data_IF_996668616924
#
_entry.id   IF_996668616924
#
_cell.length_a   1.000
_cell.length_b   1.000
_cell.length_c   1.000
_cell.angle_alpha   90.00
_cell.angle_beta   90.00
_cell.angle_gamma   90.00
#
_symmetry.space_group_name_H-M   'P 1'
#
loop_
_entity.id
_entity.type
_entity.pdbx_description
1 polymer ?
#
# COMPACT_ATOMS: atom_id res chain seq x y z
N UNK A 1 24.45 -15.40 -1.61
CA UNK A 1 23.30 -14.69 -1.72
C UNK A 1 23.38 -14.29 -0.32
N UNK A 2 22.87 -13.47 0.40
CA UNK A 2 23.18 -13.36 1.99
C UNK A 2 21.92 -12.78 2.23
N UNK A 3 21.47 -13.80 3.48
CA UNK A 3 20.20 -14.11 3.94
C UNK A 3 19.98 -13.47 5.36
N UNK A 4 19.38 -12.17 5.73
CA UNK A 4 19.14 -11.77 7.19
C UNK A 4 18.22 -12.27 7.48
N UNK A 5 17.85 -12.57 8.64
CA UNK A 5 16.47 -12.91 9.27
C UNK A 5 15.79 -12.33 10.15
N UNK A 6 14.68 -11.95 9.97
CA UNK A 6 14.30 -10.69 11.32
C UNK A 6 12.65 -11.98 12.51
N UNK A 7 13.02 -12.08 13.61
CA UNK A 7 12.06 -12.62 14.53
C UNK A 7 10.77 -11.28 15.08
N UNK A 8 9.75 -11.34 14.38
CA UNK A 8 8.66 -10.21 15.05
C UNK A 8 8.17 -11.20 16.46
N UNK A 9 8.63 -10.82 17.68
CA UNK A 9 7.97 -11.51 19.31
C UNK A 9 9.28 -12.78 19.38
N UNK A 10 8.63 -13.19 20.36
CA UNK A 10 9.70 -13.84 21.42
C UNK A 10 9.20 -15.69 21.71
N UNK A 11 8.73 -15.73 20.23
CA UNK A 11 8.66 -17.48 20.04
C UNK A 11 9.63 -18.26 20.12
N UNK A 12 9.61 -18.98 21.18
CA UNK A 12 10.70 -19.45 21.30
C UNK A 12 11.52 -20.77 20.47
N UNK A 13 10.27 -21.76 20.51
CA UNK A 13 10.38 -22.48 19.14
C UNK A 13 11.19 -22.21 17.30
N UNK A 14 10.58 -20.94 17.36
CA UNK A 14 10.74 -20.17 15.73
C UNK A 14 12.33 -19.87 16.01
N UNK A 15 13.42 -19.17 17.20
CA UNK A 15 14.35 -18.58 17.33
C UNK A 15 15.38 -19.10 16.53
N UNK A 16 15.35 -20.74 16.90
CA UNK A 16 17.12 -21.78 16.65
C UNK A 16 16.96 -21.75 15.17
N UNK A 17 15.49 -21.77 14.60
CA UNK A 17 15.14 -21.93 13.41
C UNK A 17 15.48 -20.88 12.38
N UNK A 18 14.92 -19.88 12.60
CA UNK A 18 15.47 -18.67 12.31
C UNK A 18 16.75 -18.43 12.11
N UNK A 19 17.56 -18.40 12.99
CA UNK A 19 19.48 -18.07 13.25
C UNK A 19 20.11 -19.35 12.30
N UNK A 20 19.85 -20.47 12.26
CA UNK A 20 19.92 -21.49 11.60
C UNK A 20 20.11 -20.98 9.66
N UNK A 21 18.96 -19.98 9.65
CA UNK A 21 18.30 -20.04 8.32
C UNK A 21 19.75 -18.86 8.12
N UNK A 22 19.72 -17.77 8.93
CA UNK A 22 20.52 -16.65 9.12
C UNK A 22 22.44 -17.19 8.86
N UNK A 23 22.70 -17.84 9.18
CA UNK A 23 23.55 -18.57 9.60
C UNK A 23 24.67 -19.06 8.32
N UNK A 24 23.37 -20.03 7.89
CA UNK A 24 23.30 -20.73 6.47
C UNK A 24 23.56 -20.06 5.38
N UNK A 25 22.66 -18.95 5.46
CA UNK A 25 23.03 -17.28 4.40
C UNK A 25 23.80 -16.80 4.54
N UNK A 26 24.61 -16.66 5.42
CA UNK A 26 25.96 -16.19 5.49
C UNK A 26 25.69 -14.40 5.66
N UNK A 27 24.34 -14.40 6.51
CA UNK A 27 23.91 -13.05 7.51
C UNK A 27 23.65 -13.31 8.62
N UNK A 28 22.82 -12.67 8.90
CA UNK A 28 22.42 -11.99 10.62
C UNK A 28 21.45 -12.34 11.27
N UNK A 29 20.75 -12.40 12.22
CA UNK A 29 19.67 -12.58 12.83
C UNK A 29 18.76 -11.77 14.05
N UNK A 30 18.22 -11.23 13.70
CA UNK A 30 18.04 -9.98 14.42
C UNK A 30 16.35 -10.47 15.02
N UNK A 31 15.88 -9.71 16.38
CA UNK A 31 14.63 -9.81 16.77
C UNK A 31 14.47 -8.51 17.36
N UNK A 32 12.61 -8.28 17.06
CA UNK A 32 12.20 -6.95 17.42
C UNK A 32 10.90 -7.40 18.31
N UNK A 33 10.59 -6.36 18.93
CA UNK A 33 9.17 -6.98 19.81
C UNK A 33 8.04 -6.74 18.59
N UNK A 34 7.06 -7.79 19.07
CA UNK A 34 5.95 -7.69 18.24
C UNK A 34 5.39 -6.90 17.61
N UNK A 35 5.27 -5.54 18.40
CA UNK A 35 4.75 -4.40 17.93
C UNK A 35 5.65 -3.68 17.17
N UNK A 36 6.77 -4.53 16.79
CA UNK A 36 7.61 -3.59 16.21
C UNK A 36 8.95 -2.82 16.71
N UNK A 37 8.31 -2.28 17.95
CA UNK A 37 9.15 -1.68 18.57
C UNK A 37 9.52 0.05 18.79
N UNK A 38 8.95 0.37 17.37
CA UNK A 38 9.18 1.35 16.69
C UNK A 38 8.36 2.59 17.81
N UNK A 39 9.20 3.56 17.38
CA UNK A 39 7.58 4.26 18.68
C UNK A 39 7.16 5.24 17.44
N UNK A 40 5.97 4.61 17.38
CA UNK A 40 5.13 5.55 16.45
C UNK A 40 5.03 6.91 16.84
N UNK A 41 5.37 7.97 15.68
CA UNK A 41 4.68 9.33 15.94
C UNK A 41 3.64 9.87 14.93
N UNK A 42 3.21 10.28 16.11
CA UNK A 42 1.72 10.86 15.22
C UNK A 42 2.46 11.66 14.80
N UNK A 43 1.40 12.30 13.58
CA UNK A 43 1.69 13.22 12.69
C UNK A 43 0.15 13.96 12.64
N UNK A 44 0.33 15.41 11.98
CA UNK A 44 -0.82 16.56 12.08
C UNK A 44 -1.09 15.67 10.54
N UNK A 45 -0.54 15.00 9.92
CA UNK A 45 -0.72 14.58 8.21
C UNK A 45 -1.18 13.39 8.59
N UNK A 46 -1.47 12.58 9.66
CA UNK A 46 -1.95 10.75 9.21
C UNK A 46 -3.68 10.83 9.04
N UNK A 47 -4.06 11.58 9.64
CA UNK A 47 -6.00 11.75 9.38
C UNK A 47 -6.37 12.20 8.21
N UNK A 48 -5.66 13.06 7.36
CA UNK A 48 -5.64 13.74 5.91
C UNK A 48 -5.19 12.42 5.12
N UNK A 49 -4.19 11.81 5.74
CA UNK A 49 -3.82 10.75 4.66
C UNK A 49 -5.00 9.17 4.15
N UNK A 50 -5.07 9.27 5.66
CA UNK A 50 -5.85 8.28 6.32
C UNK A 50 -7.56 8.18 5.43
N UNK A 51 -8.10 9.78 4.90
CA UNK A 51 -9.43 10.28 4.35
C UNK A 51 -9.20 10.10 3.32
N UNK A 52 -7.66 10.61 2.57
CA UNK A 52 -7.32 10.30 0.72
C UNK A 52 -7.29 8.65 1.05
N UNK A 53 -6.68 7.65 1.50
CA UNK A 53 -7.10 6.74 1.56
C UNK A 53 -7.92 5.83 1.51
N UNK A 54 -9.22 6.58 2.13
CA UNK A 54 -10.45 6.26 1.96
C UNK A 54 -10.88 6.58 0.22
N UNK A 55 -11.01 8.02 0.29
CA UNK A 55 -11.55 8.10 -1.40
C UNK A 55 -10.31 7.48 -2.20
N UNK A 56 -9.55 7.04 -2.30
CA UNK A 56 -8.83 6.60 -3.61
C UNK A 56 -9.57 5.11 -3.57
N UNK A 57 -9.91 4.19 -2.63
CA UNK A 57 -10.85 3.75 -2.20
C UNK A 57 -11.98 3.00 -2.81
N UNK A 58 -12.62 4.54 -2.64
CA UNK A 58 -13.97 4.78 -3.08
C UNK A 58 -13.98 4.58 -4.96
N UNK A 59 -12.58 4.84 -5.31
CA UNK A 59 -12.72 5.18 -6.65
C UNK A 59 -12.12 3.94 -7.69
N UNK A 60 -12.24 2.54 -6.89
CA UNK A 60 -12.71 1.55 -7.11
C UNK A 60 -13.58 0.86 -8.32
N UNK A 61 -13.74 0.45 -9.42
CA UNK A 61 -14.59 0.09 -10.68
C UNK A 61 -14.17 -1.43 -10.83
N UNK A 62 -15.25 -2.51 -10.29
CA UNK A 62 -14.96 -3.84 -10.74
C UNK A 62 -15.12 -3.77 -11.42
N UNK A 63 -14.92 -4.66 -12.91
CA UNK A 63 -15.47 -5.16 -13.94
C UNK A 63 -15.25 -6.80 -13.99
N UNK A 64 -16.28 -7.12 -15.20
CA UNK A 64 -15.78 -8.62 -15.54
C UNK A 64 -17.15 -9.13 -14.95
N UNK A 65 -17.13 -10.57 -15.12
CA UNK A 65 -17.96 -11.43 -14.44
C UNK A 65 -19.01 -11.49 -15.56
N UNK A 66 -19.29 -11.14 -16.27
CA UNK A 66 -19.40 -11.46 -17.21
C UNK A 66 -21.51 -11.10 -17.17
N UNK A 67 -21.89 -11.31 -18.12
CA UNK A 67 -23.62 -11.09 -18.28
C UNK A 67 -24.64 -11.24 -17.08
N UNK A 68 -25.92 -10.40 -17.31
CA UNK A 68 -26.84 -11.04 -16.57
C UNK A 68 -27.06 -10.57 -14.81
N UNK A 69 -27.86 -11.08 -13.96
CA UNK A 69 -27.78 -10.26 -12.70
C UNK A 69 -26.83 -11.21 -11.96
N UNK A 70 -25.97 -12.43 -12.48
CA UNK A 70 -24.73 -12.74 -11.14
C UNK A 70 -23.53 -11.53 -11.82
N UNK A 71 -23.65 -11.06 -13.17
CA UNK A 71 -22.23 -10.64 -13.13
C UNK A 71 -22.68 -8.85 -12.96
N UNK A 72 -23.70 -8.61 -12.93
CA UNK A 72 -24.41 -6.83 -12.08
C UNK A 72 -23.54 -6.78 -10.33
N UNK A 73 -24.28 -8.02 -9.66
CA UNK A 73 -24.16 -8.21 -8.49
C UNK A 73 -22.26 -8.52 -8.15
N UNK A 74 -21.86 -9.02 -8.73
CA UNK A 74 -20.38 -9.58 -8.87
C UNK A 74 -19.74 -7.95 -8.78
N UNK A 75 -19.57 -7.08 -9.63
CA UNK A 75 -19.43 -5.88 -9.61
C UNK A 75 -19.49 -4.65 -8.70
N UNK A 76 -20.65 -5.20 -8.55
CA UNK A 76 -21.52 -4.25 -7.29
C UNK A 76 -21.16 -4.39 -5.54
N UNK A 77 -21.00 -5.81 -5.67
CA UNK A 77 -20.60 -6.13 -4.33
C UNK A 77 -18.91 -6.04 -4.31
N UNK A 78 -17.97 -6.57 -5.58
CA UNK A 78 -16.89 -5.91 -5.44
C UNK A 78 -16.15 -4.71 -5.32
N UNK A 79 -17.06 -3.74 -6.31
CA UNK A 79 -16.76 -2.28 -5.53
C UNK A 79 -17.58 -1.82 -3.96
N UNK A 80 -18.68 -2.73 -3.63
CA UNK A 80 -19.25 -2.00 -2.69
C UNK A 80 -17.65 -2.49 -1.65
N UNK A 81 -17.47 -3.36 -1.12
CA UNK A 81 -16.80 -4.52 -0.65
C UNK A 81 -15.40 -3.60 -0.41
N UNK A 82 -14.62 -3.41 -1.63
CA UNK A 82 -13.62 -2.50 -1.48
C UNK A 82 -13.75 -1.37 -0.98
N UNK A 83 -14.34 -0.18 -1.30
CA UNK A 83 -14.77 0.77 -0.48
C UNK A 83 -15.11 1.27 1.01
N UNK A 84 -16.17 -0.33 1.43
CA UNK A 84 -16.32 -0.56 2.86
C UNK A 84 -14.69 -0.84 3.15
N UNK A 85 -14.15 -1.74 3.40
CA UNK A 85 -12.99 -1.82 3.76
C UNK A 85 -11.66 -0.87 3.98
N UNK A 86 -11.81 -0.33 2.92
CA UNK A 86 -11.01 1.40 3.06
C UNK A 86 -11.56 2.42 3.76
N UNK A 87 -13.37 2.47 3.71
CA UNK A 87 -13.55 3.56 5.00
C UNK A 87 -13.27 2.61 6.38
N UNK A 88 -13.63 1.06 6.73
CA UNK A 88 -12.83 0.93 8.07
C UNK A 88 -11.86 1.09 8.13
N UNK A 89 -10.58 0.54 7.51
CA UNK A 89 -9.44 0.89 8.15
C UNK A 89 -8.76 2.54 8.32
N UNK A 90 -9.64 3.25 7.60
CA UNK A 90 -9.52 4.77 7.95
C UNK A 90 -9.98 5.30 8.94
N UNK A 91 -11.37 4.32 9.57
CA UNK A 91 -11.74 4.88 10.93
C UNK A 91 -11.14 3.35 12.25
N UNK A 92 -11.30 2.75 11.95
CA UNK A 92 -10.65 1.65 12.80
C UNK A 92 -8.97 0.88 13.06
N UNK A 93 -7.94 1.46 12.15
CA UNK A 93 -7.04 1.49 12.33
C UNK A 93 -6.56 2.45 12.84
N UNK A 94 -4.95 2.43 13.74
CA UNK A 94 -4.12 3.34 14.23
C UNK A 94 -4.09 4.49 12.80
N UNK A 95 -3.83 5.84 12.94
CA UNK A 95 -3.86 6.55 11.68
C UNK A 95 -2.89 6.75 11.40
N UNK A 96 -1.44 6.52 12.09
CA UNK A 96 -0.13 6.41 11.28
C UNK A 96 -0.10 4.95 10.10
N UNK A 97 -1.07 3.97 10.45
CA UNK A 97 -1.13 2.47 9.81
C UNK A 97 -1.63 3.17 8.39
N UNK A 98 -2.85 3.80 8.99
CA UNK A 98 -3.81 4.28 7.60
C UNK A 98 -3.09 5.00 6.84
N UNK A 99 -2.31 5.87 7.22
CA UNK A 99 -1.73 6.97 6.22
C UNK A 99 -0.66 5.84 5.58
N UNK A 100 0.33 5.14 6.21
CA UNK A 100 1.13 4.25 5.76
C UNK A 100 0.29 3.51 4.67
N UNK A 101 -0.59 3.24 4.97
CA UNK A 101 -1.70 1.96 4.06
C UNK A 101 -2.21 3.11 2.69
N UNK A 102 -2.72 4.19 2.81
CA UNK A 102 -2.68 5.14 1.52
C UNK A 102 -1.46 5.68 1.08
N UNK A 103 -0.68 5.73 1.20
CA UNK A 103 0.94 5.69 0.45
C UNK A 103 1.35 4.71 -0.17
N UNK A 104 0.94 3.66 0.48
CA UNK A 104 1.18 2.30 -0.40
C UNK A 104 0.20 2.30 -1.28
N UNK A 105 -0.67 2.44 -1.38
CA UNK A 105 -1.93 2.53 -2.48
C UNK A 105 -1.46 3.29 -3.21
N UNK A 106 -1.08 4.38 -3.10
CA UNK A 106 -1.15 5.77 -4.38
C UNK A 106 0.26 5.01 -4.67
N UNK A 107 0.99 4.45 -4.50
CA UNK A 107 2.25 4.36 -4.85
C UNK A 107 2.42 3.07 -5.97
N UNK A 108 1.88 2.34 -5.56
CA UNK A 108 1.39 0.79 -5.82
C UNK A 108 0.21 0.71 -7.46
N UNK A 109 0.64 0.77 -8.66
CA UNK A 109 -0.69 0.36 -9.37
C UNK A 109 -1.07 -0.73 -9.39
N UNK A 110 -0.81 -1.91 -9.00
CA UNK A 110 -1.57 -3.05 -8.71
C UNK A 110 -2.04 -3.11 -7.52
N UNK A 111 -1.94 -1.84 -6.25
CA UNK A 111 -3.56 -2.34 -5.00
C UNK A 111 -4.11 -2.63 -5.19
N UNK A 112 -4.95 -2.28 -6.56
CA UNK A 112 -6.25 -3.02 -6.88
C UNK A 112 -6.48 -4.03 -8.11
N UNK A 113 -6.10 -5.23 -7.75
CA UNK A 113 -6.60 -6.27 -8.82
C UNK A 113 -8.03 -6.26 -8.94
N UNK A 114 -8.63 -6.42 -10.67
CA UNK A 114 -9.57 -6.47 -11.23
C UNK A 114 -10.39 -5.44 -11.00
N UNK A 115 -9.63 -3.63 -10.83
CA UNK A 115 -10.26 -2.22 -10.83
C UNK A 115 -9.59 -2.16 -12.72
N UNK A 116 -10.83 -1.23 -13.17
CA UNK A 116 -11.05 -1.01 -14.48
C UNK A 116 -9.86 -0.11 -14.69
N UNK A 117 -10.38 0.73 -13.76
CA UNK A 117 -9.32 2.20 -14.25
C UNK A 117 -8.11 2.17 -14.00
N UNK A 118 -6.97 0.79 -13.29
CA UNK A 118 -6.20 0.70 -12.69
C UNK A 118 -5.34 -0.15 -14.21
N UNK A 119 -6.67 -1.33 -15.36
CA UNK A 119 -6.25 -2.00 -15.68
C UNK A 119 -6.20 -0.86 -17.11
N UNK A 120 -6.93 0.30 -17.29
CA UNK A 120 -6.56 1.11 -18.30
C UNK A 120 -5.59 2.16 -18.35
N UNK A 121 -5.34 2.56 -17.17
CA UNK A 121 -3.77 3.16 -17.00
C UNK A 121 -2.56 2.05 -17.06
N UNK A 122 -2.46 1.17 -16.83
CA UNK A 122 -1.12 0.39 -17.06
C UNK A 122 -1.14 -0.25 -18.14
N UNK A 123 -2.44 -0.29 -19.15
CA UNK A 123 -2.44 -0.77 -20.53
C UNK A 123 -2.09 -2.29 -20.23
N UNK A 124 -2.68 -3.12 -18.64
CA UNK A 124 -3.39 -4.39 -19.25
C UNK A 124 -4.46 -4.67 -20.17
N UNK A 125 -5.28 -4.01 -20.24
CA UNK A 125 -6.49 -3.42 -21.23
C UNK A 125 -6.87 -2.42 -21.51
N UNK A 126 -7.76 -2.58 -23.01
CA UNK A 126 -8.20 -1.08 -23.63
C UNK A 126 -9.78 -1.00 -23.65
N UNK A 127 -10.20 0.26 -23.58
CA UNK A 127 -11.96 0.05 -23.33
C UNK A 127 -12.44 -0.82 -24.40
N UNK A 128 -12.00 -0.91 -25.67
CA UNK A 128 -12.25 -1.24 -26.67
C UNK A 128 -12.62 -2.83 -26.48
N UNK A 129 -11.88 -3.38 -25.93
CA UNK A 129 -11.55 -4.60 -25.64
C UNK A 129 -12.57 -5.23 -24.22
N UNK A 130 -12.90 -4.42 -23.83
CA UNK A 130 -13.98 -4.87 -22.48
C UNK A 130 -14.88 -4.50 -23.20
N UNK A 131 -15.79 -6.26 -22.85
CA UNK A 131 -17.03 -6.11 -23.02
C UNK A 131 -18.42 -5.52 -22.58
N UNK A 132 -18.95 -5.26 -23.33
CA UNK A 132 -20.11 -3.84 -22.71
C UNK A 132 -21.10 -5.19 -21.63
N UNK A 133 -20.85 -6.32 -21.40
CA UNK A 133 -21.72 -6.78 -20.14
C UNK A 133 -20.52 -6.91 -19.15
N UNK A 134 -19.23 -6.85 -19.58
CA UNK A 134 -18.26 -6.80 -18.27
C UNK A 134 -17.86 -5.66 -17.69
N UNK A 135 -18.71 -4.29 -18.26
CA UNK A 135 -18.66 -2.93 -17.85
C UNK A 135 -19.24 -3.06 -16.80
N UNK A 136 -18.71 -1.53 -15.74
CA UNK A 136 -19.77 -1.12 -14.55
C UNK A 136 -20.66 -0.98 -15.28
N UNK A 137 -22.40 -0.62 -14.60
CA UNK A 137 -23.76 -0.95 -14.87
C UNK A 137 -23.62 0.79 -15.48
N UNK A 138 -23.15 1.33 -14.28
CA UNK A 138 -22.63 3.37 -14.61
C UNK A 138 -22.84 3.96 -16.16
N UNK A 139 -21.62 2.95 -16.95
CA UNK A 139 -20.94 2.78 -17.67
C UNK A 139 -21.59 2.12 -19.43
N UNK A 140 -22.96 1.64 -19.26
CA UNK A 140 -23.03 0.70 -20.07
C UNK A 140 -24.41 1.49 -20.10
N UNK A 141 -24.42 2.37 -19.33
CA UNK A 141 -25.62 3.63 -19.76
C UNK A 141 -25.28 4.99 -20.86
N UNK A 142 -24.09 4.33 -20.89
CA UNK A 142 -22.96 6.07 -21.83
C UNK A 142 -23.24 5.20 -23.07
N UNK A 143 -23.24 6.47 -24.18
CA UNK A 143 -22.99 5.91 -25.57
C UNK A 143 -20.94 6.01 -25.51
N UNK A 144 -20.43 5.46 -26.53
CA UNK A 144 -18.64 5.16 -26.67
C UNK A 144 -18.39 6.59 -26.30
N UNK A 145 -18.39 7.28 -27.32
CA UNK A 145 -17.90 8.71 -26.56
C UNK A 145 -17.99 9.01 -25.28
N UNK A 146 -19.26 9.30 -24.89
CA UNK A 146 -19.31 9.47 -23.58
C UNK A 146 -19.05 8.84 -22.07
N UNK A 147 -19.11 7.72 -22.29
CA UNK A 147 -17.95 6.49 -21.93
C UNK A 147 -17.01 6.66 -21.73
N UNK A 148 -16.09 7.31 -22.75
CA UNK A 148 -14.29 7.53 -22.98
C UNK A 148 -14.84 8.54 -21.72
N UNK A 149 -15.48 9.69 -22.01
CA UNK A 149 -14.51 11.15 -21.29
C UNK A 149 -15.14 10.78 -19.96
N UNK A 150 -16.12 10.31 -19.56
CA UNK A 150 -16.35 9.70 -18.28
C UNK A 150 -15.25 8.55 -17.84
N UNK A 151 -14.43 8.06 -18.17
CA UNK A 151 -13.23 7.13 -17.86
C UNK A 151 -12.05 7.79 -17.66
N UNK A 152 -12.24 8.56 -18.63
CA UNK A 152 -10.68 9.74 -18.26
C UNK A 152 -10.91 11.12 -17.69
N UNK A 153 -12.00 11.35 -17.21
CA UNK A 153 -12.64 12.44 -15.56
C UNK A 153 -12.28 11.14 -14.55
N UNK A 154 -12.80 9.84 -14.47
CA UNK A 154 -12.44 9.54 -13.28
C UNK A 154 -11.27 9.00 -13.06
N UNK A 155 -10.15 8.98 -14.36
CA UNK A 155 -8.89 8.51 -14.23
C UNK A 155 -7.96 10.13 -13.31
N UNK A 156 -8.46 10.98 -14.17
CA UNK A 156 -8.32 12.25 -13.68
C UNK A 156 -8.07 12.86 -12.18
N UNK A 157 -9.23 12.28 -12.12
CA UNK A 157 -9.70 12.58 -10.50
C UNK A 157 -8.89 11.62 -9.04
N UNK A 158 -8.98 10.60 -9.80
CA UNK A 158 -7.60 9.63 -9.04
C UNK A 158 -6.76 9.34 -8.91
N UNK A 159 -6.02 10.18 -9.98
CA UNK A 159 -4.56 10.71 -10.56
C UNK A 159 -4.44 11.76 -9.16
N UNK A 160 -5.69 12.71 -9.25
CA UNK A 160 -5.13 13.66 -8.25
C UNK A 160 -5.33 13.16 -6.72
N UNK A 161 -6.09 12.55 -6.39
CA UNK A 161 -5.91 11.88 -5.04
C UNK A 161 -4.28 11.10 -5.19
N UNK A 162 -4.29 10.40 -5.94
CA UNK A 162 -2.53 10.00 -5.61
C UNK A 162 -1.49 11.42 -5.37
N UNK A 163 -1.35 12.63 -5.80
CA UNK A 163 -0.55 13.42 -6.01
C UNK A 163 -0.39 13.89 -5.11
N UNK A 164 -2.14 14.52 -3.94
CA UNK A 164 -2.19 14.96 -3.10
C UNK A 164 -1.76 13.86 -1.22
N UNK A 165 -1.98 12.53 -1.97
CA UNK A 165 -1.13 11.77 -0.26
C UNK A 165 0.16 11.87 -0.64
N UNK A 166 1.07 11.49 -2.10
CA UNK A 166 2.68 12.00 -2.16
C UNK A 166 2.95 13.43 -1.51
N UNK A 167 2.30 14.30 -1.63
CA UNK A 167 2.62 15.83 -1.53
C UNK A 167 2.24 15.62 0.38
N UNK A 168 1.34 15.09 0.52
CA UNK A 168 1.21 14.83 2.13
C UNK A 168 1.88 13.93 2.65
N UNK A 169 2.38 12.97 2.51
CA UNK A 169 3.58 12.15 2.33
C UNK A 169 5.05 12.27 2.86
N UNK A 170 5.17 13.25 2.01
CA UNK A 170 6.37 13.81 2.51
C UNK A 170 6.76 15.05 3.39
N UNK A 171 5.44 15.52 3.30
CA UNK A 171 5.61 16.69 4.38
C UNK A 171 5.14 15.83 5.62
N UNK A 172 4.69 14.54 5.93
CA UNK A 172 4.55 13.63 6.75
C UNK A 172 6.38 13.05 7.03
N UNK A 173 7.13 12.81 6.18
CA UNK A 173 8.06 12.59 6.46
C UNK A 173 9.08 12.89 7.09
N UNK A 174 8.77 14.47 6.70
CA UNK A 174 9.85 15.46 6.71
C UNK A 174 9.66 15.49 8.75
N UNK A 175 8.54 15.82 8.80
CA UNK A 175 7.75 16.03 10.05
C UNK A 175 8.55 15.01 11.17
N UNK A 176 8.32 13.76 10.84
CA UNK A 176 8.36 12.07 11.88
C UNK A 176 10.18 12.71 11.78
N UNK A 177 11.27 12.74 10.84
CA UNK A 177 12.35 12.72 10.62
C UNK A 177 12.95 14.25 11.26
N UNK A 178 11.91 15.09 11.69
CA UNK A 178 12.66 16.54 12.45
C UNK A 178 11.94 16.03 13.79
N UNK A 179 11.18 15.33 14.67
CA UNK A 179 11.08 14.86 15.63
C UNK A 179 11.36 13.70 16.09
N UNK A 180 12.35 12.94 15.22
CA UNK A 180 13.18 11.87 15.34
C UNK A 180 14.49 12.77 16.01
N UNK A 181 14.81 13.41 15.43
CA UNK A 181 16.09 13.93 15.78
C UNK A 181 15.89 14.36 17.22
N UNK A 182 15.26 15.49 17.78
CA UNK A 182 14.24 16.04 18.82
C UNK A 182 14.82 15.25 19.67
N UNK A 183 14.08 13.58 20.04
CA UNK A 183 14.09 13.08 20.64
C UNK A 183 15.61 11.87 20.78
N UNK A 184 16.49 12.89 20.53
CA UNK A 184 18.05 12.15 20.36
C UNK A 184 18.39 11.75 21.70
N UNK A 185 17.80 10.56 22.04
CA UNK A 185 17.89 9.31 22.93
C UNK A 185 17.84 7.92 22.73
N UNK A 186 18.88 7.63 22.39
CA UNK A 186 18.54 6.00 21.62
C UNK A 186 18.53 5.50 20.42
N UNK A 187 19.72 5.71 20.06
CA UNK A 187 18.61 5.49 18.49
C UNK A 187 18.64 3.56 19.02
N UNK A 188 17.06 3.81 18.24
CA UNK A 188 16.70 2.10 17.90
C UNK A 188 17.60 1.49 18.12
N UNK A 189 17.92 0.50 18.81
CA UNK A 189 18.79 -0.27 18.90
C UNK A 189 18.73 -1.30 17.78
N UNK A 190 17.47 -1.42 17.19
CA UNK A 190 17.47 -2.72 16.16
C UNK A 190 17.75 -2.49 14.83
N UNK A 191 17.19 -0.68 14.87
CA UNK A 191 18.05 -0.06 13.08
C UNK A 191 19.14 0.19 12.87
N UNK A 192 19.96 0.57 14.59
CA UNK A 192 21.05 0.72 13.83
C UNK A 192 22.13 -0.61 13.97
N UNK A 193 21.77 -1.64 14.68
CA UNK A 193 22.15 -3.03 14.40
C UNK A 193 22.24 -3.33 12.72
N UNK A 194 20.23 -3.07 12.24
CA UNK A 194 20.92 -3.78 10.90
C UNK A 194 21.23 -3.22 10.07
N UNK A 195 21.15 -1.83 9.78
CA UNK A 195 22.09 -0.82 9.18
C UNK A 195 23.32 -0.73 9.55
N UNK A 196 23.92 -1.76 10.29
CA UNK A 196 25.65 -2.35 10.77
C UNK A 196 25.77 -3.13 9.92
N UNK A 197 24.90 -4.25 10.18
CA UNK A 197 25.13 -5.57 9.39
C UNK A 197 25.15 -5.33 7.81
N UNK A 198 24.01 -4.63 7.16
CA UNK A 198 23.63 -4.37 5.70
C UNK A 198 25.28 -3.33 5.42
N UNK A 199 25.23 -2.31 6.03
CA UNK A 199 26.88 -1.82 5.58
C UNK A 199 28.28 -2.58 5.39
N UNK A 200 28.32 -3.70 6.74
CA UNK A 200 29.01 -4.56 6.22
C UNK A 200 29.20 -5.47 5.56
N UNK A 201 28.03 -5.78 5.30
CA UNK A 201 27.69 -7.25 4.50
C UNK A 201 27.78 -6.29 2.42
N UNK A 202 27.44 -4.58 2.53
CA UNK A 202 27.70 -4.42 1.04
C UNK A 202 29.18 -3.97 0.97
N UNK A 203 30.05 -3.67 2.02
CA UNK A 203 30.94 -3.70 2.20
C UNK A 203 32.40 -5.10 1.88
N UNK A 204 32.10 -6.37 1.99
CA UNK A 204 32.06 -7.99 1.61
C UNK A 204 31.96 -7.85 0.29
N UNK A 205 30.68 -7.12 -0.52
CA UNK A 205 30.88 -7.21 -1.71
C UNK A 205 31.33 -6.19 -2.40
N UNK A 206 31.81 -5.08 -1.90
CA UNK A 206 32.95 -3.86 -2.86
C UNK A 206 31.87 -2.71 -3.19
N UNK A 207 30.21 -3.22 -2.68
CA UNK A 207 29.16 -1.93 -2.72
C UNK A 207 29.63 -0.99 -1.48
N UNK A 208 29.69 0.36 -1.94
CA UNK A 208 29.95 1.56 -1.63
C UNK A 208 28.99 2.58 -1.09
#
# INVERSE_FOLDING_TARGET
MIVNTIQCGNLAGTQTVWQAIAQHGEGQYFAIAQDGGVQTISTPYDKELSELGAKIGSTFMAYGGGAGAAGVRYRSEASQGQASREIAVASLAPAGAAADRAVNKALNSEAYAGDLLTSLENGSTKLDKVKDEDLPDDLKKLEPAARQKEIEKRIGERKKIREDILKLSKQRDEFIAAARKKQSGKPNSFDSAVAGALREQLGRKGIK
#
